data_IF_162868530533
#
_entry.id   IF_162868530533
#
_cell.length_a   1.000
_cell.length_b   1.000
_cell.length_c   1.000
_cell.angle_alpha   90.00
_cell.angle_beta   90.00
_cell.angle_gamma   90.00
#
_symmetry.space_group_name_H-M   'P 1'
#
loop_
_entity.id
_entity.type
_entity.pdbx_description
1 polymer ?
#
# COMPACT_ATOMS: atom_id res chain seq x y z
N UNK A 1 -43.80 -3.02 -25.02
CA UNK A 1 -42.56 -3.20 -24.00
C UNK A 1 -41.64 -2.58 -24.88
N UNK A 2 -41.15 -1.47 -24.08
CA UNK A 2 -39.95 -0.66 -24.72
C UNK A 2 -38.79 -1.77 -24.68
N UNK A 3 -37.93 -1.94 -25.64
CA UNK A 3 -36.41 -1.88 -25.89
C UNK A 3 -35.64 -0.97 -24.96
N UNK A 4 -35.68 -1.66 -23.78
CA UNK A 4 -34.52 -0.42 -23.48
C UNK A 4 -33.18 -0.82 -24.11
N UNK A 5 -32.38 0.10 -24.58
CA UNK A 5 -31.06 -0.16 -25.14
C UNK A 5 -30.24 0.31 -23.32
N UNK A 6 -29.34 -0.65 -23.48
CA UNK A 6 -28.43 -0.16 -22.68
C UNK A 6 -27.21 0.20 -22.95
N UNK A 7 -27.15 1.29 -22.71
CA UNK A 7 -25.68 2.34 -23.71
C UNK A 7 -24.62 1.23 -22.41
N UNK A 8 -24.19 0.19 -22.78
CA UNK A 8 -22.30 0.28 -22.56
C UNK A 8 -21.69 1.15 -22.15
N UNK A 9 -21.61 1.98 -21.53
CA UNK A 9 -20.69 2.69 -21.76
C UNK A 9 -19.07 1.93 -21.36
N UNK A 10 -18.45 1.86 -22.17
CA UNK A 10 -17.23 0.94 -22.07
C UNK A 10 -16.13 2.43 -21.66
N UNK A 11 -16.01 2.54 -20.26
CA UNK A 11 -14.97 2.81 -19.59
C UNK A 11 -13.46 1.78 -19.72
N UNK A 12 -13.03 2.17 -20.95
CA UNK A 12 -11.51 2.03 -21.02
C UNK A 12 -10.71 2.33 -19.79
N UNK A 13 -10.44 1.54 -18.84
CA UNK A 13 -9.69 1.36 -17.78
C UNK A 13 -8.21 1.46 -18.21
N UNK A 14 -7.87 2.36 -18.66
CA UNK A 14 -6.45 2.86 -18.55
C UNK A 14 -5.47 2.51 -17.44
N UNK A 15 -5.04 1.70 -18.10
CA UNK A 15 -3.62 1.04 -17.58
C UNK A 15 -2.30 2.32 -17.68
N UNK A 16 -1.68 2.12 -16.37
CA UNK A 16 -0.33 2.90 -16.84
C UNK A 16 0.70 2.34 -16.95
N UNK A 17 2.12 2.76 -17.76
CA UNK A 17 3.10 2.13 -17.30
C UNK A 17 3.71 2.82 -17.08
N UNK A 18 4.66 2.28 -15.91
CA UNK A 18 5.43 2.90 -14.56
C UNK A 18 6.90 2.22 -14.72
N UNK A 19 7.99 3.07 -13.78
CA UNK A 19 9.09 2.29 -13.64
C UNK A 19 8.44 1.37 -12.39
N UNK A 20 9.08 0.01 -11.81
CA UNK A 20 9.29 -0.16 -10.46
C UNK A 20 10.19 -0.18 -9.63
N UNK A 21 10.11 0.58 -8.58
CA UNK A 21 11.42 0.78 -8.00
C UNK A 21 12.17 -0.31 -7.40
N UNK A 22 12.01 -1.24 -7.22
CA UNK A 22 12.96 -2.23 -7.08
C UNK A 22 13.09 -3.02 -7.54
N UNK A 23 12.61 -3.53 -8.80
CA UNK A 23 13.39 -4.07 -10.11
C UNK A 23 13.83 -3.11 -11.41
N UNK A 24 13.56 -1.71 -11.47
CA UNK A 24 13.45 -1.06 -12.21
C UNK A 24 13.02 -1.42 -13.65
N UNK A 25 12.45 -2.31 -13.68
CA UNK A 25 11.81 -2.23 -15.11
C UNK A 25 10.57 -1.90 -15.06
N UNK A 26 10.47 -1.17 -15.99
CA UNK A 26 9.08 -0.55 -16.41
C UNK A 26 8.18 -1.85 -16.51
N UNK A 27 6.54 -1.83 -15.64
CA UNK A 27 5.39 -2.84 -15.66
C UNK A 27 4.09 -1.80 -15.88
N UNK A 28 3.03 -2.66 -16.45
CA UNK A 28 1.81 -2.11 -16.36
C UNK A 28 1.17 -2.16 -14.80
N UNK A 29 0.33 -0.87 -14.44
CA UNK A 29 0.08 -0.68 -12.96
C UNK A 29 -1.39 0.01 -13.29
N UNK A 30 -2.14 -0.17 -12.33
CA UNK A 30 -3.47 0.38 -12.24
C UNK A 30 -3.38 1.59 -12.46
N UNK A 31 -2.78 2.02 -11.86
CA UNK A 31 -2.44 3.57 -11.09
C UNK A 31 -1.20 4.13 -11.98
N UNK A 32 -1.31 5.42 -12.07
CA UNK A 32 0.28 6.06 -11.97
C UNK A 32 0.60 6.34 -10.51
N UNK A 33 1.76 6.67 -9.78
CA UNK A 33 2.29 6.81 -8.80
C UNK A 33 1.78 7.81 -7.92
N UNK A 34 1.71 9.07 -8.88
CA UNK A 34 0.40 10.17 -8.19
C UNK A 34 -0.79 9.75 -7.56
N UNK A 35 -1.40 8.78 -8.30
CA UNK A 35 -2.53 8.44 -8.48
C UNK A 35 -2.30 7.70 -7.31
N UNK A 36 -1.62 6.13 -6.86
CA UNK A 36 -1.34 5.77 -5.83
C UNK A 36 -1.63 6.23 -4.54
N UNK A 37 -0.76 7.67 -4.14
CA UNK A 37 -0.15 8.50 -3.01
C UNK A 37 -1.57 9.33 -2.54
N UNK A 38 -2.62 9.54 -4.02
CA UNK A 38 -4.13 10.01 -3.29
C UNK A 38 -4.90 8.74 -3.06
N UNK A 39 -5.01 7.95 -3.84
CA UNK A 39 -5.90 6.94 -2.96
C UNK A 39 -5.45 6.01 -1.76
N UNK A 40 -4.26 6.33 -1.49
CA UNK A 40 -3.93 5.88 -0.28
C UNK A 40 -4.09 6.77 1.04
N UNK A 41 -3.99 8.20 0.46
CA UNK A 41 -4.30 9.33 1.48
C UNK A 41 -5.75 9.15 1.80
N UNK A 42 -7.00 8.52 1.10
CA UNK A 42 -8.37 8.69 0.48
C UNK A 42 -8.40 7.25 1.60
N UNK A 43 -8.33 6.71 1.59
CA UNK A 43 -8.16 4.92 1.74
C UNK A 43 -7.70 4.71 4.03
N UNK A 44 -6.90 5.93 3.79
CA UNK A 44 -6.30 5.48 5.57
C UNK A 44 -7.63 6.70 5.87
N UNK A 45 -8.19 7.79 6.04
CA UNK A 45 -9.09 7.64 6.87
C UNK A 45 -10.20 6.95 6.69
N UNK A 46 -10.18 5.71 6.26
CA UNK A 46 -11.35 5.04 6.12
C UNK A 46 -10.71 3.60 6.84
N UNK A 47 -9.51 3.64 7.00
CA UNK A 47 -9.03 2.11 7.76
C UNK A 47 -9.13 2.84 9.38
N UNK A 48 -8.54 4.27 9.40
CA UNK A 48 -8.77 4.93 11.00
C UNK A 48 -10.23 4.69 11.46
N UNK A 49 -11.26 5.03 10.46
CA UNK A 49 -12.52 4.89 10.95
C UNK A 49 -13.06 3.61 11.15
N UNK A 50 -12.22 2.58 10.45
CA UNK A 50 -13.00 1.28 10.62
C UNK A 50 -12.31 0.37 11.84
N UNK A 51 -11.23 0.71 11.97
CA UNK A 51 -10.01 -0.27 12.90
C UNK A 51 -9.33 0.53 14.46
N UNK A 52 -9.68 2.06 14.37
CA UNK A 52 -9.39 2.54 15.35
C UNK A 52 -7.52 2.77 14.88
N UNK A 53 -7.24 3.67 15.97
CA UNK A 53 -6.10 3.94 16.21
C UNK A 53 -5.75 3.74 17.43
N UNK A 54 -4.91 2.81 18.18
CA UNK A 54 -4.75 2.58 19.48
C UNK A 54 -3.73 3.30 20.09
N UNK A 55 -4.60 4.09 21.06
CA UNK A 55 -4.04 5.02 21.99
C UNK A 55 -3.21 4.93 22.68
N UNK A 56 -1.71 4.78 21.92
CA UNK A 56 -0.78 4.35 23.40
C UNK A 56 0.71 5.05 22.45
N UNK A 57 1.25 6.49 22.60
CA UNK A 57 1.98 7.65 22.22
C UNK A 57 3.52 6.43 21.97
N UNK A 58 3.68 5.61 23.10
CA UNK A 58 4.92 5.21 23.34
C UNK A 58 5.17 4.09 22.66
N UNK A 59 4.24 3.06 22.51
CA UNK A 59 4.18 1.95 22.02
C UNK A 59 3.91 2.64 19.79
N UNK A 60 3.34 3.84 19.92
CA UNK A 60 3.48 4.08 17.96
C UNK A 60 4.70 4.66 18.02
N UNK A 61 5.43 5.47 18.76
CA UNK A 61 6.71 5.91 18.77
C UNK A 61 7.58 4.85 18.22
N UNK A 62 7.55 3.72 19.48
CA UNK A 62 8.55 2.84 18.90
C UNK A 62 8.38 1.56 18.04
N UNK A 63 7.19 1.79 17.22
CA UNK A 63 6.95 0.77 16.02
C UNK A 63 7.18 1.84 14.85
N UNK A 64 7.22 3.10 15.02
CA UNK A 64 7.43 4.10 14.05
C UNK A 64 9.12 4.35 13.71
N UNK A 65 10.07 4.07 14.92
CA UNK A 65 11.37 4.05 14.87
C UNK A 65 11.90 3.11 14.56
N UNK A 66 11.16 1.77 14.47
CA UNK A 66 11.83 0.44 14.22
C UNK A 66 11.42 0.82 12.79
N UNK A 67 10.33 0.79 12.51
CA UNK A 67 9.89 1.12 10.77
C UNK A 67 10.73 2.14 10.38
N UNK A 68 11.15 3.21 10.41
CA UNK A 68 12.14 3.92 9.76
C UNK A 68 13.47 3.66 9.52
N UNK A 69 14.22 2.62 10.98
CA UNK A 69 15.40 1.80 10.42
C UNK A 69 15.16 0.73 9.23
N UNK A 70 14.20 0.20 9.22
CA UNK A 70 13.39 -0.75 8.27
C UNK A 70 13.62 0.20 7.27
N UNK A 71 12.87 1.29 6.68
CA UNK A 71 12.39 2.01 5.84
C UNK A 71 13.79 2.26 5.14
N UNK A 72 14.76 3.27 5.92
CA UNK A 72 16.09 3.26 5.77
C UNK A 72 16.76 2.81 4.69
N UNK A 73 17.03 1.35 4.52
CA UNK A 73 17.64 0.51 4.32
C UNK A 73 17.21 -0.16 3.18
N UNK A 74 15.58 0.03 3.15
CA UNK A 74 14.74 -0.38 2.04
C UNK A 74 15.07 -0.01 0.39
N UNK A 75 14.83 -0.53 -0.61
CA UNK A 75 14.63 -0.11 -2.32
C UNK A 75 15.26 1.02 -2.37
N UNK A 76 13.33 1.38 -1.66
CA UNK A 76 12.97 2.57 -2.00
C UNK A 76 13.66 4.11 -1.46
N UNK A 77 14.16 3.73 -0.43
CA UNK A 77 15.58 5.00 -0.24
C UNK A 77 16.83 4.85 -0.74
N UNK A 78 17.31 3.90 -1.67
CA UNK A 78 18.53 3.89 -2.48
C UNK A 78 18.96 5.33 -2.88
N UNK A 79 20.02 5.76 -3.28
CA UNK A 79 20.64 6.56 -4.37
C UNK A 79 19.80 6.82 -5.70
N UNK A 80 19.82 5.54 -6.03
CA UNK A 80 19.56 5.34 -7.84
C UNK A 80 18.22 5.30 -8.02
N UNK A 81 17.06 4.90 -6.88
CA UNK A 81 15.97 5.67 -6.88
C UNK A 81 15.36 6.47 -6.94
N UNK A 82 14.47 6.59 -8.39
CA UNK A 82 14.17 8.05 -8.71
C UNK A 82 13.56 8.67 -7.61
N UNK A 83 13.57 10.11 -7.67
CA UNK A 83 13.19 11.05 -6.53
C UNK A 83 11.77 11.11 -6.16
N UNK A 84 10.85 11.28 -7.22
CA UNK A 84 9.75 10.74 -6.96
C UNK A 84 8.91 9.62 -5.95
N UNK A 85 9.76 8.23 -5.88
CA UNK A 85 9.52 7.53 -5.52
C UNK A 85 10.29 7.58 -3.52
N UNK A 86 11.39 7.99 -3.91
CA UNK A 86 12.05 8.09 -2.70
C UNK A 86 11.74 9.25 -1.48
N UNK A 87 11.11 10.04 -2.06
CA UNK A 87 10.54 11.32 -1.29
C UNK A 87 9.19 10.92 -0.77
N UNK A 88 8.35 9.26 -0.67
CA UNK A 88 7.26 9.33 -0.94
C UNK A 88 7.64 9.05 1.06
N UNK A 89 6.63 10.10 1.47
CA UNK A 89 6.37 9.66 2.78
C UNK A 89 5.61 8.30 3.16
N UNK A 90 6.42 7.88 4.64
CA UNK A 90 5.31 6.63 4.87
C UNK A 90 4.72 7.39 6.53
N UNK A 91 3.61 5.96 6.69
CA UNK A 91 3.01 6.60 7.79
C UNK A 91 3.04 5.27 8.36
N UNK A 92 3.45 5.11 9.26
CA UNK A 92 3.23 4.33 10.38
C UNK A 92 2.59 3.84 11.51
N UNK A 93 1.00 2.78 11.36
CA UNK A 93 -0.04 3.29 12.59
C UNK A 93 -0.08 1.86 13.20
N UNK A 94 -0.32 1.89 14.47
CA UNK A 94 -0.72 1.27 15.27
C UNK A 94 -2.20 0.65 14.97
N UNK A 95 -2.97 0.18 14.92
CA UNK A 95 -4.57 0.10 14.94
C UNK A 95 -5.17 -0.94 16.38
N UNK A 96 -6.13 -0.20 16.64
CA UNK A 96 -6.98 -0.94 17.89
C UNK A 96 -7.48 -2.45 17.37
N UNK A 97 -7.32 -2.94 17.16
CA UNK A 97 -7.92 -4.20 16.88
C UNK A 97 -6.84 -5.48 17.45
N UNK A 98 -7.75 -6.60 17.70
CA UNK A 98 -7.12 -7.83 18.45
C UNK A 98 -6.70 -8.88 17.50
N UNK A 99 -7.46 -8.39 16.17
CA UNK A 99 -7.14 -9.54 15.28
C UNK A 99 -5.20 -9.50 15.10
N UNK A 100 -4.90 -10.76 14.70
CA UNK A 100 -3.17 -10.67 14.20
C UNK A 100 -3.08 -10.09 12.73
N UNK A 101 -2.80 -9.27 12.39
CA UNK A 101 -2.73 -8.54 11.17
C UNK A 101 -1.44 -7.34 11.39
N UNK A 102 -1.05 -7.27 9.87
CA UNK A 102 -0.32 -6.02 9.41
C UNK A 102 -0.43 -5.83 7.76
N UNK A 103 -0.79 -4.55 7.55
CA UNK A 103 -1.04 -4.62 6.03
C UNK A 103 -0.31 -3.01 5.47
N UNK A 104 -0.35 -2.97 4.23
CA UNK A 104 -0.17 -1.66 3.26
C UNK A 104 -1.23 -1.01 2.95
N UNK A 105 -1.43 0.41 2.84
CA UNK A 105 -1.72 0.70 1.63
C UNK A 105 -0.78 0.94 0.24
N UNK A 106 -1.63 2.16 -0.46
CA UNK A 106 -0.91 2.31 -1.87
C UNK A 106 -0.33 3.85 -0.95
N UNK A 107 1.07 3.98 -1.53
CA UNK A 107 1.51 5.25 -1.15
C UNK A 107 2.04 5.69 0.38
N UNK A 108 2.53 4.66 0.78
CA UNK A 108 3.51 4.83 1.74
C UNK A 108 2.56 4.56 3.23
N UNK A 109 1.47 4.08 3.45
CA UNK A 109 1.17 4.02 4.61
C UNK A 109 0.54 2.48 5.32
N UNK A 110 1.13 2.11 6.31
CA UNK A 110 1.44 0.90 6.86
C UNK A 110 1.34 0.56 8.23
N UNK A 111 0.38 -0.30 8.27
CA UNK A 111 -0.59 -0.66 9.53
C UNK A 111 -0.16 -2.02 10.10
N UNK A 112 -0.30 -1.88 11.22
CA UNK A 112 -0.07 -2.97 12.20
C UNK A 112 -1.16 -3.19 13.24
N UNK A 113 -1.34 -4.05 13.64
CA UNK A 113 -2.63 -4.54 14.81
C UNK A 113 -2.14 -4.66 15.92
N UNK A 114 -2.57 -3.97 17.45
CA UNK A 114 -2.17 -4.59 18.44
C UNK A 114 -2.11 -6.11 18.99
N UNK A 115 -3.33 -6.69 18.08
CA UNK A 115 -3.10 -8.08 18.04
C UNK A 115 -2.28 -8.91 17.80
N UNK A 116 -1.51 -8.41 16.59
CA UNK A 116 -0.09 -8.70 15.79
C UNK A 116 0.89 -8.69 17.17
N UNK A 117 0.90 -7.13 17.50
CA UNK A 117 2.32 -6.76 18.26
C UNK A 117 2.14 -8.20 19.46
N UNK A 118 1.28 -8.58 20.03
CA UNK A 118 0.75 -9.38 21.22
C UNK A 118 1.17 -10.41 20.89
N UNK A 119 1.55 -10.54 20.02
CA UNK A 119 2.23 -12.13 19.19
C UNK A 119 3.31 -11.92 18.99
N UNK A 120 4.22 -11.14 18.51
CA UNK A 120 6.04 -10.76 18.31
C UNK A 120 6.56 -11.14 19.86
N UNK A 121 7.28 -12.13 19.61
CA UNK A 121 7.95 -12.41 20.86
C UNK A 121 9.52 -11.60 20.96
N UNK A 122 9.85 -10.47 19.97
CA UNK A 122 10.85 -9.77 19.72
C UNK A 122 11.17 -8.36 18.53
N UNK A 123 11.38 -7.68 18.75
CA UNK A 123 11.62 -6.30 17.93
C UNK A 123 12.34 -7.28 16.23
N UNK A 124 12.60 -8.13 16.44
CA UNK A 124 13.31 -8.75 14.88
C UNK A 124 11.99 -9.07 14.27
N UNK A 125 11.14 -9.76 14.50
CA UNK A 125 9.96 -10.01 14.00
C UNK A 125 8.96 -9.01 13.85
N UNK A 126 9.01 -8.24 14.76
CA UNK A 126 8.34 -7.13 14.20
C UNK A 126 9.05 -6.24 12.75
N UNK A 127 10.39 -6.46 12.76
CA UNK A 127 11.19 -5.71 11.86
C UNK A 127 10.95 -6.52 9.91
N UNK A 128 10.85 -7.77 10.80
CA UNK A 128 10.52 -8.50 9.34
C UNK A 128 8.74 -8.39 8.73
N UNK A 129 7.84 -8.06 9.62
CA UNK A 129 6.74 -7.66 9.02
C UNK A 129 6.83 -6.40 8.41
N UNK A 130 7.07 -5.10 9.50
CA UNK A 130 7.25 -4.15 8.90
C UNK A 130 8.44 -4.12 7.38
N UNK A 131 9.54 -4.75 7.15
CA UNK A 131 10.17 -4.96 6.03
C UNK A 131 9.04 -5.53 4.93
N UNK A 132 8.34 -6.82 5.29
CA UNK A 132 7.48 -7.21 4.36
C UNK A 132 6.40 -6.37 3.62
N UNK A 133 5.70 -5.70 4.50
CA UNK A 133 4.58 -4.44 4.27
C UNK A 133 5.12 -3.17 3.68
N UNK A 134 6.92 -2.65 4.27
CA UNK A 134 7.25 -1.99 2.94
C UNK A 134 7.50 -1.99 1.40
N UNK A 135 7.99 -3.61 1.41
CA UNK A 135 8.04 -4.15 0.46
C UNK A 135 7.04 -4.67 -0.55
N UNK A 136 5.91 -4.22 0.00
CA UNK A 136 4.71 -4.24 -0.93
C UNK A 136 4.30 -2.93 -1.62
N UNK A 137 4.41 -1.93 -0.69
CA UNK A 137 4.65 -0.45 -0.83
C UNK A 137 5.58 -0.14 -2.50
N UNK A 138 6.80 -0.52 -2.09
CA UNK A 138 7.84 -0.10 -3.02
C UNK A 138 7.93 -0.91 -4.16
N UNK A 139 6.96 -2.00 -4.26
CA UNK A 139 6.80 -3.14 -5.40
C UNK A 139 5.67 -2.81 -5.95
N UNK A 140 5.08 -1.68 -5.74
CA UNK A 140 4.01 -1.30 -5.78
C UNK A 140 2.38 -2.58 -6.29
N UNK A 141 2.45 -3.61 -5.46
CA UNK A 141 1.68 -4.27 -5.58
C UNK A 141 0.28 -4.26 -5.76
N UNK A 142 -0.37 -3.11 -5.17
CA UNK A 142 -1.78 -3.21 -4.65
C UNK A 142 -1.83 -2.42 -6.46
N UNK A 143 -0.96 -1.72 -6.75
CA UNK A 143 -1.03 -1.18 -8.39
C UNK A 143 -1.70 -2.47 -9.36
N UNK A 144 -0.37 -3.08 -9.04
CA UNK A 144 -0.36 -4.03 -10.20
C UNK A 144 -1.61 -5.21 -10.34
N UNK A 145 -2.10 -5.12 -9.22
CA UNK A 145 -3.38 -6.40 -8.82
C UNK A 145 -4.56 -5.64 -9.45
N UNK A 146 -4.53 -4.31 -9.38
CA UNK A 146 -5.59 -3.17 -9.76
C UNK A 146 -5.52 -3.17 -11.62
N UNK A 147 -4.20 -3.22 -12.00
CA UNK A 147 -3.67 -2.91 -12.82
C UNK A 147 -4.78 -4.60 -13.72
N UNK A 148 -3.89 -6.01 -13.38
CA UNK A 148 -4.62 -7.20 -13.58
C UNK A 148 -5.56 -6.94 -13.48
N UNK A 149 -6.93 -6.53 -12.91
CA UNK A 149 -8.43 -6.92 -12.20
C UNK A 149 -8.79 -5.83 -13.53
N UNK A 150 -8.05 -4.50 -14.15
CA UNK A 150 -8.72 -3.69 -15.28
C UNK A 150 -8.84 -4.44 -16.82
N UNK A 151 -7.52 -5.12 -16.74
CA UNK A 151 -7.40 -5.99 -17.59
C UNK A 151 -8.40 -7.07 -17.96
N UNK A 152 -8.49 -8.06 -17.49
CA UNK A 152 -9.12 -9.13 -17.13
C UNK A 152 -10.75 -8.75 -17.22
N UNK A 153 -11.17 -7.47 -16.59
CA UNK A 153 -12.72 -7.36 -16.93
C UNK A 153 -12.57 -6.64 -18.26
N UNK A 154 -11.63 -5.98 -18.68
CA UNK A 154 -11.81 -5.43 -20.24
C UNK A 154 -11.57 -6.75 -21.04
N UNK A 155 -10.95 -7.69 -20.95
CA UNK A 155 -11.15 -9.19 -21.88
C UNK A 155 -12.61 -9.56 -21.88
N UNK A 156 -13.25 -9.63 -20.36
CA UNK A 156 -14.22 -10.61 -20.23
C UNK A 156 -15.52 -9.69 -20.73
N UNK A 157 -15.56 -8.54 -20.88
CA UNK A 157 -16.37 -7.15 -21.69
C UNK A 157 -16.24 -6.98 -23.03
N UNK A 158 -15.52 -7.65 -23.85
CA UNK A 158 -14.75 -7.47 -25.14
C UNK A 158 -14.93 -8.72 -25.84
#
# INVERSE_FOLDING_TARGET
MPALLLLLTVSTGCVSTGLNPVSGNTRAYGYSWAEEVKLGKKADKQIQNQYGVYEDEELQQYVDEVAQEVLAESHIRRPETPQKFRETEFHFRVLDSPVINAFALPGGYVYVTRGLLAHLNNEAQLAVVLGHEIGHVEARHASQQAGRQKLTQGLLIG
#
